data_IF_798281855719
#
_entry.id   IF_798281855719
#
_cell.length_a   1.000
_cell.length_b   1.000
_cell.length_c   1.000
_cell.angle_alpha   90.00
_cell.angle_beta   90.00
_cell.angle_gamma   90.00
#
_symmetry.space_group_name_H-M   'P 1'
#
loop_
_entity.id
_entity.type
_entity.pdbx_description
1 polymer ?
#
# COMPACT_ATOMS: atom_id res chain seq x y z
N UNK A 1 -14.96 -12.39 -0.82
CA UNK A 1 -14.72 -12.75 0.27
C UNK A 1 -13.16 -11.97 0.57
N UNK A 2 -13.09 -11.37 2.19
CA UNK A 2 -11.97 -10.61 2.61
C UNK A 2 -11.77 -10.82 3.97
N UNK A 3 -10.06 -11.04 3.74
CA UNK A 3 -9.64 -11.28 5.36
C UNK A 3 -8.88 -10.19 6.21
N UNK A 4 -8.64 -9.99 7.59
CA UNK A 4 -8.59 -8.99 7.91
C UNK A 4 -7.87 -9.51 9.43
N UNK A 5 -6.75 -8.94 10.14
CA UNK A 5 -6.56 -9.38 11.55
C UNK A 5 -6.84 -8.12 12.27
N UNK A 6 -7.32 -8.63 13.45
CA UNK A 6 -7.52 -7.35 14.85
C UNK A 6 -6.94 -8.40 15.55
N UNK A 7 -6.57 -7.40 17.01
CA UNK A 7 -6.23 -7.99 18.43
C UNK A 7 -7.54 -8.07 19.37
N UNK A 8 -7.77 -9.15 20.00
CA UNK A 8 -8.72 -9.60 20.36
C UNK A 8 -8.20 -10.57 21.78
N UNK A 9 -8.63 -10.18 23.25
CA UNK A 9 -8.13 -10.81 24.84
C UNK A 9 -6.29 -10.61 24.33
N UNK A 10 -5.74 -9.55 23.72
CA UNK A 10 -4.24 -9.38 24.16
C UNK A 10 -3.40 -10.28 22.58
N UNK A 11 -4.65 -10.90 21.78
CA UNK A 11 -3.35 -11.91 20.89
C UNK A 11 -4.35 -11.32 19.28
N UNK A 12 -3.22 -11.78 17.72
CA UNK A 12 -3.83 -11.92 16.90
C UNK A 12 -4.13 -12.22 16.43
N UNK A 13 -5.73 -12.36 16.22
CA UNK A 13 -6.82 -13.11 15.32
C UNK A 13 -6.97 -12.77 13.92
N UNK A 14 -7.44 -13.40 13.42
CA UNK A 14 -7.42 -13.60 11.84
C UNK A 14 -9.59 -13.93 11.78
N UNK A 15 -10.20 -12.36 10.87
CA UNK A 15 -11.06 -12.73 11.00
C UNK A 15 -11.22 -12.64 9.28
N UNK A 16 -13.12 -12.95 8.49
CA UNK A 16 -12.84 -13.23 7.27
C UNK A 16 -14.48 -12.68 7.33
N UNK A 17 -14.54 -12.03 6.04
CA UNK A 17 -16.11 -11.22 5.70
C UNK A 17 -16.44 -11.65 4.52
N UNK A 18 -17.70 -12.00 4.90
CA UNK A 18 -18.28 -12.71 3.55
C UNK A 18 -19.07 -11.85 2.53
N UNK A 19 -18.66 -11.87 0.83
CA UNK A 19 -19.49 -10.69 0.40
C UNK A 19 -20.81 -10.13 0.38
N UNK A 20 -21.71 -10.92 1.92
CA UNK A 20 -23.23 -10.65 1.80
C UNK A 20 -22.69 -9.33 3.40
N UNK A 21 -21.64 -9.53 3.96
CA UNK A 21 -21.19 -8.86 4.64
C UNK A 21 -20.79 -9.34 6.02
N UNK A 22 -21.43 -10.58 5.94
CA UNK A 22 -21.31 -11.41 7.76
C UNK A 22 -19.54 -11.12 8.01
N UNK A 23 -19.09 -11.23 9.32
CA UNK A 23 -17.82 -11.39 9.59
C UNK A 23 -17.87 -12.62 10.45
N UNK A 24 -16.73 -13.40 10.73
CA UNK A 24 -16.28 -14.58 11.31
C UNK A 24 -15.02 -14.68 11.68
N UNK A 25 -15.07 -15.16 12.77
CA UNK A 25 -13.38 -15.37 13.58
C UNK A 25 -13.01 -16.27 12.55
N UNK A 26 -12.11 -16.55 12.22
CA UNK A 26 -11.32 -18.01 11.66
C UNK A 26 -10.78 -18.78 12.28
N UNK A 27 -10.94 -18.74 13.39
CA UNK A 27 -11.03 -20.22 13.98
C UNK A 27 -12.22 -21.13 13.75
N UNK A 28 -13.32 -20.55 14.03
CA UNK A 28 -15.13 -20.97 13.81
C UNK A 28 -15.26 -21.24 12.17
N UNK A 29 -14.50 -20.54 11.30
CA UNK A 29 -14.60 -21.55 10.15
C UNK A 29 -14.22 -22.25 10.12
N UNK A 30 -12.52 -22.13 10.23
CA UNK A 30 -11.83 -23.33 10.22
C UNK A 30 -12.33 -24.55 10.91
N UNK A 31 -12.68 -24.52 11.89
CA UNK A 31 -13.42 -25.82 12.52
C UNK A 31 -14.63 -26.23 11.78
N UNK A 32 -15.42 -25.85 11.43
CA UNK A 32 -16.38 -26.38 10.37
C UNK A 32 -15.99 -26.83 9.42
N UNK A 33 -14.27 -26.45 8.83
CA UNK A 33 -14.29 -26.74 7.39
C UNK A 33 -13.09 -27.91 7.43
N UNK A 34 -12.88 -28.18 8.63
CA UNK A 34 -11.98 -29.48 9.04
C UNK A 34 -10.87 -29.13 8.60
N UNK A 35 -10.22 -27.67 8.69
CA UNK A 35 -8.91 -27.25 8.39
C UNK A 35 -8.15 -26.97 10.05
N UNK A 36 -6.96 -27.26 9.88
CA UNK A 36 -6.37 -26.88 11.04
C UNK A 36 -6.09 -24.71 10.94
N UNK A 37 -6.56 -24.14 12.20
CA UNK A 37 -6.38 -23.00 12.27
C UNK A 37 -4.73 -22.59 11.84
N UNK A 38 -4.89 -21.19 10.40
CA UNK A 38 -3.69 -20.46 10.36
C UNK A 38 -3.03 -19.84 11.27
N UNK A 39 -1.70 -19.70 11.73
CA UNK A 39 -1.16 -19.01 12.91
C UNK A 39 -0.81 -17.49 12.63
N UNK A 40 -0.61 -17.17 11.26
CA UNK A 40 -0.81 -15.50 10.69
C UNK A 40 -1.50 -15.61 10.20
N UNK A 41 -2.28 -14.58 9.10
CA UNK A 41 -2.33 -13.96 7.61
C UNK A 41 -1.31 -14.50 6.78
N UNK A 42 0.02 -14.92 6.86
CA UNK A 42 0.98 -14.99 6.22
C UNK A 42 0.88 -16.81 5.46
N UNK A 43 0.83 -17.08 7.03
CA UNK A 43 0.56 -18.73 6.92
C UNK A 43 -0.87 -18.98 5.98
N UNK A 44 -1.98 -18.21 6.40
CA UNK A 44 -3.10 -18.26 5.59
C UNK A 44 -2.78 -18.31 3.64
N UNK A 45 -1.64 -17.49 3.24
CA UNK A 45 -1.28 -16.87 2.19
C UNK A 45 -0.45 -17.95 1.56
N UNK A 46 0.59 -18.64 2.31
CA UNK A 46 0.85 -20.32 2.09
C UNK A 46 0.63 -21.12 1.78
N UNK A 47 -0.76 -21.63 3.18
CA UNK A 47 -1.84 -22.55 2.33
C UNK A 47 -2.70 -22.54 1.46
N UNK A 48 -2.66 -21.08 0.83
CA UNK A 48 -3.57 -21.30 -0.19
C UNK A 48 -2.84 -21.11 -1.40
N UNK A 49 -1.51 -21.29 -1.61
CA UNK A 49 -0.82 -21.30 -2.78
C UNK A 49 -0.39 -22.53 -2.34
N UNK A 50 -0.24 -23.34 -1.40
CA UNK A 50 0.05 -25.12 -1.53
C UNK A 50 -1.46 -25.48 -1.88
N UNK A 51 -2.50 -25.51 -1.22
CA UNK A 51 -3.65 -25.88 -1.53
C UNK A 51 -4.84 -24.64 -2.56
N UNK A 52 -5.29 -24.89 -3.47
CA UNK A 52 -6.05 -24.04 -4.19
C UNK A 52 -7.78 -24.18 -3.77
N UNK A 53 -7.97 -25.64 -3.61
CA UNK A 53 -9.33 -25.88 -2.76
C UNK A 53 -9.50 -25.05 -1.46
N UNK A 54 -8.63 -24.58 -0.78
CA UNK A 54 -8.81 -23.91 0.73
C UNK A 54 -9.66 -23.30 0.69
N UNK A 55 -9.37 -21.60 -0.26
CA UNK A 55 -10.80 -20.70 0.22
C UNK A 55 -12.10 -21.18 -0.36
N UNK A 56 -12.19 -21.77 -1.80
CA UNK A 56 -13.35 -22.25 -1.46
C UNK A 56 -13.92 -23.22 -0.52
N UNK A 57 -13.50 -24.02 0.07
CA UNK A 57 -14.03 -25.06 1.21
C UNK A 57 -14.24 -23.49 2.25
N UNK A 58 -13.40 -22.96 2.58
CA UNK A 58 -13.37 -21.62 3.63
C UNK A 58 -15.16 -21.01 3.15
N UNK A 59 -15.11 -20.90 1.99
CA UNK A 59 -16.39 -19.87 1.74
C UNK A 59 -17.50 -20.73 2.14
N UNK A 60 -17.63 -22.63 1.12
CA UNK A 60 -18.73 -23.44 1.63
C UNK A 60 -18.49 -23.52 3.15
N UNK A 61 -17.70 -23.33 3.85
CA UNK A 61 -18.17 -23.81 5.14
C UNK A 61 -19.14 -22.79 5.93
N UNK A 62 -18.78 -21.31 5.84
CA UNK A 62 -20.38 -20.46 5.99
C UNK A 62 -21.29 -20.88 5.70
N UNK A 63 -21.78 -21.57 4.58
CA UNK A 63 -23.46 -21.43 4.38
C UNK A 63 -23.81 -22.66 5.43
N UNK A 64 -22.74 -23.58 6.14
CA UNK A 64 -23.34 -24.27 7.20
C UNK A 64 -23.38 -23.60 8.97
N UNK A 65 -22.70 -22.09 8.62
CA UNK A 65 -22.18 -21.72 10.30
C UNK A 65 -23.59 -20.91 10.70
N UNK A 66 -23.63 -21.20 11.82
CA UNK A 66 -25.21 -20.28 12.63
C UNK A 66 -24.99 -19.15 12.73
N UNK A 67 -25.92 -18.35 12.94
CA UNK A 67 -26.01 -16.98 12.92
C UNK A 67 -25.01 -16.53 14.09
N UNK A 68 -25.68 -16.93 15.19
CA UNK A 68 -24.62 -16.64 16.26
C UNK A 68 -23.19 -16.49 16.04
N UNK A 69 -22.74 -17.27 15.37
CA UNK A 69 -20.96 -17.20 14.78
C UNK A 69 -20.73 -16.29 14.18
N UNK A 70 -21.15 -15.07 13.88
CA UNK A 70 -21.26 -14.14 13.31
C UNK A 70 -21.16 -12.87 14.73
N UNK A 71 -19.67 -12.23 14.37
CA UNK A 71 -18.54 -11.38 15.12
C UNK A 71 -19.21 -9.89 14.49
N UNK A 72 -19.58 -8.54 15.65
CA UNK A 72 -19.73 -7.48 14.93
C UNK A 72 -18.31 -6.60 15.39
N UNK A 73 -18.09 -6.20 14.53
CA UNK A 73 -16.66 -5.06 14.66
C UNK A 73 -17.23 -3.83 14.97
N UNK A 74 -16.34 -2.97 15.71
CA UNK A 74 -16.91 -1.57 15.56
C UNK A 74 -15.64 -0.71 15.74
N UNK A 75 -16.20 0.38 15.99
CA UNK A 75 -14.99 1.92 15.73
C UNK A 75 -13.89 1.30 16.58
N UNK A 76 -13.25 0.83 17.70
CA UNK A 76 -12.58 0.89 18.78
C UNK A 76 -12.16 -1.20 18.53
N UNK A 77 -12.43 -1.45 17.55
CA UNK A 77 -11.94 -2.78 17.29
C UNK A 77 -10.53 -2.62 16.60
N UNK A 78 -9.35 -2.63 17.32
CA UNK A 78 -8.18 -3.19 17.66
C UNK A 78 -7.30 -3.81 16.37
N UNK A 79 -7.77 -3.35 14.88
CA UNK A 79 -7.12 -3.74 13.82
C UNK A 79 -5.11 -3.62 13.75
N UNK A 80 -5.29 -4.45 13.53
CA UNK A 80 -3.65 -4.70 13.09
C UNK A 80 -3.32 -4.47 11.84
N UNK A 81 -2.40 -4.47 10.62
CA UNK A 81 -1.96 -4.58 9.66
C UNK A 81 -1.67 -5.98 9.00
N UNK A 82 -3.03 -6.61 7.90
CA UNK A 82 -3.57 -7.69 7.50
C UNK A 82 -2.11 -8.73 7.61
N UNK A 83 -0.90 -7.86 6.84
CA UNK A 83 0.67 -8.50 7.06
C UNK A 83 1.21 -7.79 7.66
N UNK A 84 1.54 -8.58 8.92
CA UNK A 84 2.07 -7.87 9.74
C UNK A 84 3.90 -7.63 9.52
N UNK A 85 4.31 -8.46 8.69
CA UNK A 85 5.63 -8.88 8.70
C UNK A 85 6.24 -9.41 6.76
N UNK A 86 5.70 -8.66 5.75
CA UNK A 86 6.37 -8.81 4.45
C UNK A 86 7.44 -9.05 4.42
N UNK A 87 8.42 -9.86 3.41
CA UNK A 87 9.78 -9.74 3.31
C UNK A 87 9.94 -8.22 2.30
N UNK A 88 9.17 -7.53 1.77
CA UNK A 88 9.35 -6.87 1.55
C UNK A 88 8.36 -6.05 1.31
N UNK A 89 8.20 -4.71 1.16
CA UNK A 89 6.96 -3.75 0.72
C UNK A 89 7.69 -2.42 -0.41
N UNK A 90 7.53 -3.10 -1.84
CA UNK A 90 7.53 -2.23 -2.79
C UNK A 90 6.69 -0.76 -2.94
N UNK A 91 7.20 -0.15 -3.33
CA UNK A 91 6.15 1.25 -3.36
C UNK A 91 6.34 1.27 -5.40
N UNK A 92 5.61 2.44 -6.00
CA UNK A 92 6.02 2.64 -7.52
C UNK A 92 5.45 3.63 -7.39
N UNK A 93 6.70 4.72 -7.48
CA UNK A 93 6.66 5.97 -7.70
C UNK A 93 6.66 6.51 -8.83
N UNK A 94 5.68 7.85 -9.07
CA UNK A 94 5.17 8.98 -9.94
C UNK A 94 4.25 7.76 -11.06
N UNK A 95 3.69 6.67 -10.15
CA UNK A 95 2.81 5.97 -11.27
C UNK A 95 1.39 6.54 -11.51
N UNK A 96 1.67 7.91 -11.73
CA UNK A 96 0.05 8.40 -11.66
C UNK A 96 0.30 9.15 -13.09
N UNK A 97 -0.73 9.68 -14.61
CA UNK A 97 -0.20 10.27 -15.77
C UNK A 97 -0.16 12.04 -15.13
N UNK A 98 -1.19 11.95 -14.12
CA UNK A 98 -1.05 13.58 -14.04
C UNK A 98 0.18 14.07 -12.97
N UNK A 99 1.01 13.27 -12.55
CA UNK A 99 2.15 13.95 -11.96
C UNK A 99 3.47 13.18 -12.70
N UNK A 100 3.25 12.69 -13.70
CA UNK A 100 4.13 12.71 -14.65
C UNK A 100 3.96 13.64 -15.54
N UNK A 101 3.18 14.50 -15.77
CA UNK A 101 3.51 15.82 -16.49
C UNK A 101 4.56 16.69 -16.01
N UNK A 102 4.86 16.61 -14.78
CA UNK A 102 5.99 17.36 -14.37
C UNK A 102 7.54 16.65 -14.41
N UNK A 103 7.21 15.59 -14.66
CA UNK A 103 9.05 15.08 -14.94
C UNK A 103 9.48 15.08 -16.60
N UNK A 104 11.43 15.51 -16.28
CA UNK A 104 11.78 15.77 -16.93
C UNK A 104 12.46 14.53 -17.60
N UNK A 105 12.56 13.46 -16.96
CA UNK A 105 12.86 12.64 -17.77
C UNK A 105 11.89 10.85 -17.44
N UNK A 106 11.82 10.37 -18.21
CA UNK A 106 10.75 8.83 -18.13
C UNK A 106 11.79 7.72 -18.21
N UNK A 107 12.28 7.33 -17.82
CA UNK A 107 13.24 5.47 -18.09
C UNK A 107 11.85 5.10 -18.53
N UNK A 108 10.49 5.05 -18.62
CA UNK A 108 9.55 4.09 -19.67
C UNK A 108 9.40 2.87 -19.26
N UNK A 109 10.04 2.77 -17.65
CA UNK A 109 9.09 1.34 -16.62
C UNK A 109 8.77 2.34 -15.60
N UNK A 110 8.46 1.20 -14.84
CA UNK A 110 7.91 1.31 -13.43
C UNK A 110 9.27 1.65 -12.61
N UNK A 111 9.34 2.76 -11.66
CA UNK A 111 10.48 3.05 -10.87
C UNK A 111 9.60 2.59 -9.12
N UNK A 112 10.62 1.82 -9.03
CA UNK A 112 10.35 0.87 -7.33
C UNK A 112 10.80 1.54 -5.93
N UNK A 113 10.70 2.23 -5.14
CA UNK A 113 11.28 1.70 -3.68
C UNK A 113 10.77 1.02 -3.04
N UNK A 114 11.91 0.69 -1.48
CA UNK A 114 11.64 -0.24 -0.59
C UNK A 114 10.85 0.90 0.28
N UNK A 115 9.99 0.25 1.34
CA UNK A 115 9.64 0.37 2.61
C UNK A 115 10.06 -0.69 3.68
N UNK A 116 10.01 -0.41 4.58
CA UNK A 116 10.62 -1.32 6.37
C UNK A 116 9.35 -2.21 6.31
N UNK A 117 9.32 -3.53 6.43
CA UNK A 117 7.71 -3.69 7.54
C UNK A 117 7.37 -2.66 8.94
N UNK A 118 8.46 -2.46 9.58
CA UNK A 118 8.04 -1.24 10.61
C UNK A 118 7.38 -0.18 10.33
N UNK A 119 7.33 0.37 9.34
CA UNK A 119 6.43 1.52 8.85
C UNK A 119 5.13 1.18 8.89
N UNK A 120 4.45 0.10 9.10
CA UNK A 120 3.04 -0.94 9.04
C UNK A 120 2.01 -0.79 10.25
N UNK A 121 1.15 0.32 10.03
CA UNK A 121 -0.05 0.53 10.95
C UNK A 121 -1.24 -0.14 10.46
N UNK A 122 -2.12 -0.52 11.26
CA UNK A 122 -3.48 -0.84 10.63
C UNK A 122 -4.41 -0.05 11.18
N UNK A 123 -5.61 0.03 10.59
CA UNK A 123 -6.92 0.79 10.62
C UNK A 123 -6.96 1.36 12.08
N UNK A 124 -7.74 2.64 12.58
CA UNK A 124 -7.91 2.95 13.72
C UNK A 124 -6.55 3.60 14.01
N UNK A 125 -5.06 3.30 13.75
CA UNK A 125 -4.14 3.44 14.50
C UNK A 125 -3.74 4.85 14.49
N UNK A 126 -2.88 5.60 14.73
CA UNK A 126 -2.47 6.84 14.76
C UNK A 126 -1.29 6.80 13.63
N UNK A 127 -1.21 7.47 12.78
CA UNK A 127 -0.29 8.26 12.08
C UNK A 127 0.88 9.43 12.99
N UNK A 128 2.01 9.12 13.33
CA UNK A 128 2.37 9.66 14.26
C UNK A 128 3.32 10.42 13.32
N UNK A 129 3.32 12.15 13.44
CA UNK A 129 4.20 13.15 12.80
C UNK A 129 4.76 13.97 13.58
N UNK A 130 5.94 14.32 13.72
CA UNK A 130 7.19 15.11 14.32
C UNK A 130 6.58 16.67 13.37
N UNK A 131 6.25 17.72 13.72
CA UNK A 131 5.58 18.94 13.03
C UNK A 131 7.64 19.38 12.37
N UNK A 132 8.46 19.55 13.03
CA UNK A 132 9.58 19.32 12.48
C UNK A 132 10.24 18.49 11.56
N UNK A 133 9.81 17.58 11.01
CA UNK A 133 9.79 16.76 9.44
C UNK A 133 9.07 17.38 8.55
N UNK A 134 9.00 18.59 8.46
CA UNK A 134 8.04 19.61 7.43
C UNK A 134 7.01 18.98 6.88
N UNK A 135 6.85 18.72 5.64
CA UNK A 135 5.80 18.85 4.72
C UNK A 135 5.54 17.05 4.84
N UNK A 136 4.72 16.20 5.95
CA UNK A 136 4.41 14.98 5.49
C UNK A 136 2.99 15.33 5.05
N UNK A 137 2.97 14.35 4.03
CA UNK A 137 1.77 13.51 3.16
C UNK A 137 1.26 12.74 2.99
N UNK A 138 -0.29 12.34 3.02
CA UNK A 138 -0.90 10.74 3.14
C UNK A 138 -0.89 10.57 1.23
N UNK A 139 -0.49 9.54 0.76
CA UNK A 139 -0.24 9.23 -0.39
C UNK A 139 -1.90 8.01 -0.42
N UNK A 140 -2.90 8.19 -0.67
CA UNK A 140 -3.62 6.99 -0.96
C UNK A 140 -3.62 6.38 -2.52
N UNK A 141 -3.65 4.95 -1.66
CA UNK A 141 -2.97 3.92 -2.72
C UNK A 141 -3.53 2.57 -2.54
N UNK A 142 -4.06 1.22 -3.78
CA UNK A 142 -3.91 0.27 -3.84
C UNK A 142 -2.65 -0.14 -4.03
N UNK A 143 -2.82 -1.44 -2.75
CA UNK A 143 -1.74 -2.43 -2.75
C UNK A 143 -2.20 -3.53 -2.90
N UNK A 144 -1.26 -4.66 -3.68
CA UNK A 144 -1.46 -6.16 -4.08
C UNK A 144 -0.37 -6.68 -2.84
N UNK A 145 -1.14 -7.63 -2.24
CA UNK A 145 -0.82 -9.05 -1.91
C UNK A 145 -0.38 -9.64 -2.32
N UNK A 146 1.09 -10.35 -2.17
CA UNK A 146 1.47 -11.71 -3.47
C UNK A 146 0.74 -12.91 -2.86
N UNK A 147 0.34 -13.63 -3.14
CA UNK A 147 -0.12 -14.52 -2.76
C UNK A 147 0.88 -16.00 -3.33
N UNK A 148 1.53 -15.95 -4.38
CA UNK A 148 2.60 -17.33 -5.01
C UNK A 148 3.84 -16.49 -5.40
N UNK A 149 4.62 -17.73 -5.38
CA UNK A 149 6.21 -16.66 -5.73
C UNK A 149 6.39 -16.61 -7.10
N UNK A 150 6.64 -15.15 -7.21
CA UNK A 150 6.92 -15.05 -8.98
C UNK A 150 8.01 -14.42 -8.74
N UNK A 151 8.87 -14.80 -9.93
CA UNK A 151 10.22 -14.63 -10.56
C UNK A 151 10.46 -14.40 -12.40
N UNK A 152 10.21 -13.35 -12.73
CA UNK A 152 10.08 -13.34 -14.39
C UNK A 152 8.98 -14.00 -14.73
N UNK A 153 7.94 -13.52 -14.46
CA UNK A 153 6.61 -13.57 -14.75
C UNK A 153 6.16 -12.52 -15.83
N UNK A 154 5.34 -12.87 -16.88
CA UNK A 154 4.76 -12.13 -17.81
C UNK A 154 3.70 -11.33 -17.43
N UNK A 155 3.15 -10.08 -17.69
CA UNK A 155 2.23 -9.28 -17.54
C UNK A 155 0.49 -10.14 -17.45
N UNK A 156 0.89 -11.05 -18.43
CA UNK A 156 -0.40 -11.94 -18.64
C UNK A 156 -0.68 -12.93 -16.52
N UNK A 157 0.37 -13.42 -16.51
CA UNK A 157 0.59 -14.23 -15.54
C UNK A 157 0.03 -13.18 -14.53
N UNK A 158 0.55 -11.75 -14.36
CA UNK A 158 0.85 -11.17 -12.89
C UNK A 158 -0.54 -11.06 -11.54
N UNK A 159 -1.65 -11.59 -12.57
CA UNK A 159 -2.29 -11.32 -11.18
C UNK A 159 -2.92 -12.71 -10.34
N UNK A 160 -2.16 -14.00 -11.60
CA UNK A 160 -2.71 -15.19 -11.03
C UNK A 160 -1.42 -15.38 -9.67
N UNK A 161 -0.38 -14.42 -9.09
CA UNK A 161 0.83 -14.73 -8.14
C UNK A 161 -0.43 -13.73 -7.17
N UNK A 162 -1.29 -12.48 -7.19
CA UNK A 162 -1.68 -12.12 -6.15
C UNK A 162 -2.66 -12.96 -5.70
N UNK A 163 -2.41 -12.99 -4.18
CA UNK A 163 -3.42 -13.32 -3.36
C UNK A 163 -5.12 -12.09 -3.17
N UNK A 164 -4.60 -11.02 -3.02
CA UNK A 164 -5.62 -10.09 -3.00
C UNK A 164 -4.80 -8.28 -2.83
N UNK A 165 -6.18 -7.61 -2.67
CA UNK A 165 -5.79 -6.61 -3.01
C UNK A 165 -6.12 -5.48 -1.07
N UNK A 166 -5.55 -4.54 -1.25
CA UNK A 166 -5.91 -3.90 0.31
C UNK A 166 -5.54 -2.51 -0.32
N UNK A 167 -5.81 -1.56 0.83
CA UNK A 167 -6.05 0.10 0.69
C UNK A 167 -4.11 0.33 1.56
N UNK A 168 -3.79 0.98 0.64
CA UNK A 168 -2.25 1.78 1.21
C UNK A 168 -2.16 3.22 1.45
N UNK A 169 -1.92 3.84 2.56
CA UNK A 169 -1.18 5.00 2.68
C UNK A 169 0.08 5.06 2.67
N UNK A 170 0.71 5.64 1.59
CA UNK A 170 2.21 5.57 1.55
C UNK A 170 2.26 7.28 2.17
N UNK A 171 2.86 7.46 3.52
CA UNK A 171 3.02 8.74 4.14
C UNK A 171 4.50 8.72 4.00
N UNK A 172 4.18 10.19 3.41
CA UNK A 172 5.63 10.85 2.85
C UNK A 172 6.19 12.04 3.37
N UNK A 173 6.97 11.98 3.98
CA UNK A 173 7.36 12.99 4.58
C UNK A 173 8.81 13.76 3.53
N UNK A 174 8.34 15.42 3.08
CA UNK A 174 9.10 16.02 1.80
C UNK A 174 10.04 16.74 2.15
N UNK A 175 9.91 17.07 3.42
CA UNK A 175 11.21 17.60 4.21
C UNK A 175 12.19 17.01 4.63
N UNK A 176 12.15 15.77 5.58
CA UNK A 176 13.13 14.40 5.23
C UNK A 176 13.08 14.29 4.24
N UNK A 177 13.00 13.89 2.99
CA UNK A 177 13.26 14.12 1.90
C UNK A 177 14.39 14.64 1.26
N UNK A 178 13.66 16.32 1.12
CA UNK A 178 14.51 16.75 0.66
C UNK A 178 16.23 17.61 1.64
N UNK A 179 15.68 16.77 3.23
CA UNK A 179 16.21 17.76 3.84
C UNK A 179 17.64 16.22 4.88
N UNK A 180 17.31 15.34 4.60
CA UNK A 180 17.68 14.17 4.96
C UNK A 180 17.86 13.13 4.16
N UNK A 181 16.83 12.84 3.17
CA UNK A 181 17.55 11.65 2.28
C UNK A 181 17.98 12.10 0.43
N UNK A 182 18.47 13.04 0.81
CA UNK A 182 19.04 13.62 -0.20
C UNK A 182 20.53 13.77 -0.25
N UNK A 183 21.15 13.88 -1.30
CA UNK A 183 22.57 13.73 -1.77
C UNK A 183 22.80 14.37 -2.92
N UNK A 184 23.26 15.57 -3.23
CA UNK A 184 23.97 16.38 -4.08
C UNK A 184 25.41 16.16 -4.60
N UNK A 185 25.31 15.23 -5.43
CA UNK A 185 26.76 15.88 -6.08
C UNK A 185 27.60 16.04 -7.64
N UNK A 186 28.74 16.61 -7.67
CA UNK A 186 29.11 17.00 -9.01
C UNK A 186 29.82 16.25 -9.51
N UNK A 187 29.41 15.25 -10.81
CA UNK A 187 30.63 14.30 -11.47
C UNK A 187 31.73 15.24 -12.68
N UNK A 188 32.98 14.42 -11.84
CA UNK A 188 34.29 14.87 -12.92
C UNK A 188 33.35 14.46 -14.38
N UNK A 189 33.80 15.23 -15.66
CA UNK A 189 33.48 15.17 -16.99
C UNK A 189 33.70 13.90 -17.18
N UNK A 190 34.99 13.28 -16.71
CA UNK A 190 35.67 12.45 -16.96
C UNK A 190 35.42 11.38 -16.87
N UNK A 191 34.41 11.21 -15.71
CA UNK A 191 33.83 9.69 -14.84
C UNK A 191 32.74 9.96 -15.54
N UNK A 192 31.98 11.26 -15.93
CA UNK A 192 30.40 11.37 -16.25
C UNK A 192 30.01 10.76 -17.52
N UNK A 193 29.79 9.42 -17.69
CA UNK A 193 29.67 8.80 -19.27
C UNK A 193 28.12 9.06 -19.65
N UNK A 194 28.13 10.06 -21.19
CA UNK A 194 26.73 10.53 -21.54
C UNK A 194 25.63 9.96 -21.41
N UNK A 195 26.04 8.66 -22.06
CA UNK A 195 24.80 7.49 -22.44
C UNK A 195 24.13 7.43 -20.79
N UNK A 196 24.34 7.89 -19.94
CA UNK A 196 23.84 7.59 -18.37
C UNK A 196 23.33 8.58 -17.88
N UNK A 197 24.02 9.87 -17.85
CA UNK A 197 23.65 11.68 -17.86
C UNK A 197 23.45 12.47 -18.68
N UNK A 198 22.84 12.22 -19.84
CA UNK A 198 22.62 13.19 -20.80
C UNK A 198 21.28 13.53 -20.99
N UNK A 199 20.42 13.24 -20.23
CA UNK A 199 18.83 13.60 -20.01
C UNK A 199 18.97 14.51 -18.38
N UNK A 200 20.19 14.41 -17.82
CA UNK A 200 20.20 15.56 -16.47
C UNK A 200 21.11 17.11 -17.27
N UNK A 201 21.18 17.07 -18.53
CA UNK A 201 21.72 17.96 -19.26
C UNK A 201 20.63 19.10 -19.44
N UNK A 202 19.95 19.54 -18.30
CA UNK A 202 18.71 20.68 -18.43
C UNK A 202 19.36 21.89 -18.15
N UNK A 203 20.41 22.75 -17.68
CA UNK A 203 20.98 23.51 -17.60
C UNK A 203 22.09 23.68 -18.99
N UNK A 204 22.51 22.95 -19.64
CA UNK A 204 23.59 22.70 -20.38
C UNK A 204 24.15 21.84 -20.70
N UNK A 205 25.32 21.78 -21.61
CA UNK A 205 26.17 20.28 -22.25
C UNK A 205 27.13 20.12 -20.69
N UNK A 206 27.59 21.47 -20.11
CA UNK A 206 28.12 21.61 -18.85
C UNK A 206 27.01 21.12 -17.76
N UNK A 207 26.23 21.18 -17.44
CA UNK A 207 25.31 20.42 -16.05
C UNK A 207 26.02 18.84 -15.80
N UNK A 208 26.87 18.82 -14.96
CA UNK A 208 26.87 17.89 -13.96
C UNK A 208 26.88 17.07 -12.63
N UNK A 209 25.76 18.33 -12.44
CA UNK A 209 24.73 17.86 -10.86
C UNK A 209 24.23 16.64 -11.23
N UNK A 210 24.24 15.54 -10.09
CA UNK A 210 23.32 15.24 -10.24
C UNK A 210 22.87 14.86 -8.92
N UNK A 211 21.39 14.31 -8.48
CA UNK A 211 20.74 14.53 -7.20
C UNK A 211 20.27 12.83 -6.56
N UNK A 212 20.91 12.52 -5.58
CA UNK A 212 20.25 11.31 -5.44
C UNK A 212 19.04 11.40 -3.88
N UNK A 213 18.08 10.64 -4.21
CA UNK A 213 16.83 10.35 -2.97
C UNK A 213 16.83 8.97 -2.85
N UNK A 214 17.11 8.92 -1.63
CA UNK A 214 16.86 7.41 -1.09
C UNK A 214 15.73 6.69 -0.32
N UNK A 215 14.91 7.88 0.16
CA UNK A 215 13.56 7.58 0.38
C UNK A 215 13.57 6.95 1.94
N UNK A 216 14.56 6.77 2.75
CA UNK A 216 14.44 5.94 3.72
C UNK A 216 13.97 6.32 4.80
N UNK A 217 13.89 7.56 5.29
CA UNK A 217 13.14 7.97 6.15
C UNK A 217 12.37 8.80 5.61
N UNK A 218 11.80 9.14 5.04
CA UNK A 218 10.76 10.25 3.96
C UNK A 218 9.91 9.07 4.17
N UNK A 219 9.99 7.54 4.09
CA UNK A 219 8.76 6.93 3.47
C UNK A 219 8.83 5.85 4.38
N UNK A 220 10.21 5.24 4.95
CA UNK A 220 9.62 4.18 5.80
C UNK A 220 10.02 4.19 7.26
N UNK A 221 9.62 5.33 7.49
CA UNK A 221 9.07 6.03 9.17
C UNK A 221 8.54 5.17 10.09
N UNK A 222 8.58 4.93 11.22
CA UNK A 222 7.35 4.15 12.13
C UNK A 222 5.59 4.75 11.65
N UNK A 223 4.85 4.07 11.52
CA UNK A 223 3.35 4.36 11.20
C UNK A 223 3.07 4.96 9.73
N UNK A 224 3.88 5.34 9.12
CA UNK A 224 4.09 5.80 7.63
C UNK A 224 3.35 4.79 6.20
N UNK A 225 3.39 3.78 6.86
CA UNK A 225 2.86 2.41 6.08
C UNK A 225 1.10 1.96 6.86
N UNK A 226 -0.08 2.65 6.86
CA UNK A 226 -1.61 2.39 7.31
C UNK A 226 -1.89 1.93 6.02
N UNK A 227 -2.00 0.45 6.54
CA UNK A 227 -2.93 -0.32 5.23
C UNK A 227 -3.73 -1.33 5.89
N UNK A 228 -4.59 -1.81 5.12
CA UNK A 228 -5.87 -2.91 5.39
C UNK A 228 -7.49 -2.19 5.08
N UNK A 229 -8.01 -1.99 6.38
CA UNK A 229 -8.28 -3.00 7.27
C UNK A 229 -8.49 -4.71 6.85
N UNK A 230 -8.77 -4.90 5.18
CA UNK A 230 -9.11 -6.06 4.93
C UNK A 230 -8.06 -6.36 3.77
N UNK A 231 -7.72 -7.52 3.44
CA UNK A 231 -7.45 -7.99 1.86
C UNK A 231 -8.68 -8.70 1.69
N UNK A 232 -8.86 -7.93 0.38
CA UNK A 232 -10.18 -8.33 -0.25
C UNK A 232 -9.83 -9.43 -1.59
N UNK A 233 -10.30 -10.45 -1.72
CA UNK A 233 -10.04 -11.22 -2.66
C UNK A 233 -10.04 -10.69 -4.08
N UNK A 234 -9.55 -11.27 -5.08
CA UNK A 234 -9.05 -10.81 -6.73
C UNK A 234 -10.69 -10.94 -7.52
N UNK A 235 -11.12 -11.95 -7.13
CA UNK A 235 -12.38 -12.49 -7.81
C UNK A 235 -13.48 -11.23 -7.30
N UNK A 236 -13.42 -10.48 -5.99
CA UNK A 236 -14.16 -9.59 -5.64
C UNK A 236 -13.89 -7.71 -6.06
N UNK A 237 -12.71 -7.97 -6.34
CA UNK A 237 -11.97 -6.48 -6.72
C UNK A 237 -11.97 -6.37 -8.23
N UNK A 238 -12.24 -7.72 -9.29
CA UNK A 238 -12.51 -7.81 -10.39
C UNK A 238 -11.43 -7.06 -10.86
N UNK A 239 -11.43 -5.72 -12.10
CA UNK A 239 -10.18 -5.19 -12.40
C UNK A 239 -9.80 -4.06 -11.26
N UNK A 240 -8.67 -4.29 -10.67
CA UNK A 240 -7.47 -3.17 -10.37
C UNK A 240 -7.41 -2.35 -10.93
N UNK A 241 -7.39 -2.16 -12.16
CA UNK A 241 -7.04 -0.98 -12.69
C UNK A 241 -8.12 -0.21 -12.90
N UNK A 242 -9.48 -0.16 -12.56
CA UNK A 242 -10.83 0.27 -12.81
C UNK A 242 -11.60 0.66 -11.56
N UNK A 243 -10.96 1.33 -10.47
CA UNK A 243 -11.47 1.46 -8.55
C UNK A 243 -11.31 3.34 -8.86
N UNK A 244 -12.14 3.87 -8.38
CA UNK A 244 -12.15 4.41 -7.84
C UNK A 244 -11.79 5.27 -6.16
N UNK A 245 -10.85 6.21 -5.99
CA UNK A 245 -10.12 6.33 -5.07
C UNK A 245 -10.21 7.79 -4.50
N UNK A 246 -11.16 7.85 -3.29
CA UNK A 246 -11.42 8.93 -2.36
C UNK A 246 -10.27 8.82 -1.19
N UNK A 247 -10.04 10.41 -1.18
CA UNK A 247 -8.80 10.49 0.14
C UNK A 247 -9.96 11.77 1.23
N UNK A 248 -9.87 11.38 1.90
CA UNK A 248 -10.56 12.44 2.75
C UNK A 248 -9.86 12.58 4.20
N UNK A 249 -9.68 14.46 5.44
CA UNK A 249 -9.50 14.66 6.27
C UNK A 249 -10.75 14.89 7.23
N UNK A 250 -11.01 14.16 8.47
CA UNK A 250 -12.21 14.72 8.91
C UNK A 250 -13.49 14.83 7.80
N UNK A 251 -13.62 13.91 7.21
CA UNK A 251 -14.98 13.25 5.78
C UNK A 251 -14.54 14.38 4.75
N UNK A 252 -13.78 15.92 5.03
CA UNK A 252 -13.88 16.51 3.93
C UNK A 252 -12.78 15.74 2.48
N UNK A 253 -13.10 15.96 1.70
CA UNK A 253 -12.54 15.16 0.27
C UNK A 253 -11.88 16.17 -0.07
N UNK A 254 -10.12 15.66 0.13
CA UNK A 254 -8.78 16.71 -0.99
C UNK A 254 -8.54 15.88 -1.72
N UNK A 255 -8.71 14.76 -1.78
CA UNK A 255 -8.64 13.91 -3.64
C UNK A 255 -9.88 13.06 -4.00
N UNK A 256 -9.86 12.94 -5.42
CA UNK A 256 -11.08 12.03 -6.34
C UNK A 256 -10.16 11.46 -7.05
N UNK A 257 -9.33 10.25 -7.36
CA UNK A 257 -8.73 9.72 -8.43
C UNK A 257 -9.37 8.25 -9.11
N UNK A 258 -9.03 7.68 -9.90
CA UNK A 258 -9.21 6.38 -10.25
C UNK A 258 -8.02 5.52 -10.99
N UNK A 259 -7.54 4.49 -10.46
CA UNK A 259 -6.59 3.54 -10.83
C UNK A 259 -6.21 3.57 -12.40
N UNK A 260 -7.32 3.50 -13.22
CA UNK A 260 -7.02 4.20 -14.59
C UNK A 260 -6.24 5.37 -15.11
N UNK A 261 -5.98 6.05 -14.07
CA UNK A 261 -4.83 7.24 -14.17
C UNK A 261 -3.75 6.61 -13.87
N UNK A 262 -2.81 5.30 -13.23
CA UNK A 262 -2.02 5.09 -13.47
C UNK A 262 -1.15 4.76 -14.90
N UNK A 263 0.16 5.01 -14.63
CA UNK A 263 0.62 5.19 -16.10
C UNK A 263 1.17 3.79 -16.61
N UNK A 264 1.99 2.63 -15.54
CA UNK A 264 1.44 1.23 -15.47
C UNK A 264 0.54 0.88 -14.91
N UNK A 265 -0.03 -0.42 -15.46
CA UNK A 265 -0.92 -1.16 -14.72
C UNK A 265 -0.25 -1.75 -13.76
N UNK A 266 -1.36 -2.65 -13.17
CA UNK A 266 -0.87 -3.44 -12.14
C UNK A 266 -0.25 -4.69 -12.59
N UNK A 267 -0.54 -5.12 -13.18
CA UNK A 267 -0.33 -6.10 -14.14
C UNK A 267 1.59 -5.52 -14.48
N UNK A 268 1.85 -4.66 -15.67
CA UNK A 268 3.31 -4.72 -15.78
C UNK A 268 3.93 -4.13 -14.66
N UNK A 269 3.45 -3.43 -13.52
CA UNK A 269 4.48 -3.14 -12.31
C UNK A 269 4.44 -4.52 -11.39
N UNK A 270 4.03 -5.52 -11.80
CA UNK A 270 4.19 -6.70 -11.03
C UNK A 270 5.38 -7.50 -11.82
N UNK A 271 4.84 -7.94 -12.98
CA UNK A 271 5.98 -8.48 -14.21
C UNK A 271 7.16 -7.46 -13.82
N UNK A 272 7.40 -6.38 -14.01
CA UNK A 272 8.11 -5.56 -14.19
C UNK A 272 9.28 -5.68 -12.81
N UNK A 273 8.82 -5.86 -11.54
CA UNK A 273 9.11 -6.06 -10.22
C UNK A 273 9.84 -7.29 -10.43
N UNK A 274 8.88 -8.64 -10.81
CA UNK A 274 9.70 -9.69 -10.59
C UNK A 274 11.06 -10.10 -11.16
N UNK A 275 11.44 -8.84 -12.56
CA UNK A 275 12.05 -9.17 -13.23
C UNK A 275 13.53 -9.04 -11.91
N UNK A 276 13.75 -8.48 -11.05
CA UNK A 276 14.77 -7.89 -10.62
C UNK A 276 14.92 -8.59 -9.02
N UNK A 277 13.29 -8.47 -8.75
CA UNK A 277 12.94 -8.96 -7.13
C UNK A 277 12.27 -10.57 -6.96
N UNK A 278 12.86 -11.69 -6.31
CA UNK A 278 12.04 -12.78 -6.00
C UNK A 278 10.97 -12.47 -5.08
N UNK A 279 9.69 -11.96 -5.76
CA UNK A 279 8.26 -12.09 -5.15
C UNK A 279 7.94 -13.31 -4.18
N UNK A 280 7.85 -12.99 -2.93
CA UNK A 280 7.78 -14.08 -2.21
C UNK A 280 6.33 -14.08 -1.64
N UNK A 281 5.40 -15.16 -1.55
CA UNK A 281 4.02 -14.87 -0.64
C UNK A 281 4.06 -13.91 0.44
N UNK A 282 3.18 -12.91 0.36
CA UNK A 282 2.70 -11.98 1.70
C UNK A 282 3.77 -10.68 1.36
N UNK A 283 4.18 -10.58 0.28
CA UNK A 283 4.95 -9.26 -0.27
C UNK A 283 4.07 -8.25 -0.42
N UNK A 284 4.10 -7.38 -0.40
CA UNK A 284 3.32 -5.99 -0.64
C UNK A 284 3.94 -5.19 -1.88
N UNK A 285 3.22 -4.84 -2.67
CA UNK A 285 3.48 -3.62 -3.85
C UNK A 285 2.26 -2.33 -3.76
N UNK A 286 2.97 -1.86 -3.71
CA UNK A 286 1.70 -0.27 -3.75
C UNK A 286 1.91 0.39 -4.98
N UNK A 287 0.76 0.43 -5.99
CA UNK A 287 0.98 1.25 -6.67
C UNK A 287 0.92 2.61 -7.40
N UNK A 288 1.39 3.62 -6.55
CA UNK A 288 1.53 4.69 -7.07
C UNK A 288 -0.01 5.63 -6.54
N UNK A 289 0.61 6.63 -5.90
CA UNK A 289 -1.06 7.40 -5.34
C UNK A 289 -1.90 8.36 -6.65
N UNK A 290 -3.27 9.29 -6.10
CA UNK A 290 -4.08 10.43 -6.41
C UNK A 290 -2.59 11.34 -7.04
N UNK A 291 -3.71 12.22 -8.27
CA UNK A 291 -2.83 13.19 -8.49
C UNK A 291 -3.84 14.42 -8.81
N UNK A 292 -5.57 14.13 -8.45
CA UNK A 292 -6.07 15.23 -8.74
C UNK A 292 -6.72 15.64 -6.99
N UNK A 293 -7.01 17.50 -7.43
CA UNK A 293 -7.53 17.84 -5.79
C UNK A 293 -8.92 18.11 -6.04
N UNK A 294 -9.46 18.16 -5.03
CA UNK A 294 -10.77 18.20 -4.95
C UNK A 294 -10.75 20.23 -3.87
N UNK A 295 -11.99 20.71 -4.38
CA UNK A 295 -12.48 21.57 -3.81
C UNK A 295 -10.99 22.98 -3.18
N UNK A 296 -10.67 23.00 -2.15
CA UNK A 296 -9.56 23.97 -1.82
C UNK A 296 -8.01 23.01 -1.22
N UNK A 297 -8.06 21.95 -2.10
CA UNK A 297 -7.31 20.96 -2.17
C UNK A 297 -6.60 20.85 -3.48
N UNK A 298 -6.83 21.94 -4.16
CA UNK A 298 -6.25 22.18 -5.37
C UNK A 298 -5.19 21.12 -6.02
N UNK A 299 -4.02 21.30 -5.03
CA UNK A 299 -3.27 19.92 -5.55
C UNK A 299 -3.18 18.44 -4.64
N UNK A 300 -4.53 18.21 -4.48
CA UNK A 300 -4.97 16.97 -3.94
C UNK A 300 -4.00 16.44 -2.65
N UNK A 301 -3.70 15.07 -2.12
CA UNK A 301 -3.23 14.59 -0.91
C UNK A 301 -1.52 16.02 -0.87
N UNK A 302 -0.86 16.51 -1.92
CA UNK A 302 0.09 17.54 -1.73
C UNK A 302 -0.22 18.62 -0.83
N UNK A 303 -1.62 19.08 -0.58
CA UNK A 303 -2.17 19.86 -0.06
C UNK A 303 -2.52 19.85 1.45
N UNK A 304 -2.56 18.78 1.81
CA UNK A 304 -2.67 18.15 3.34
C UNK A 304 -1.31 18.22 3.55
N UNK A 305 -1.08 18.96 4.77
CA UNK A 305 0.16 18.67 5.62
C UNK A 305 -0.55 18.52 6.75
N UNK A 306 0.23 16.91 7.09
CA UNK A 306 0.05 16.48 8.27
C UNK A 306 0.93 16.92 9.63
N UNK A 307 1.76 17.62 9.58
CA UNK A 307 3.03 18.10 10.63
C UNK A 307 1.71 19.66 10.35
N UNK A 308 1.38 20.25 10.01
CA UNK A 308 0.20 20.90 10.21
C UNK A 308 -1.21 20.89 10.90
N UNK A 309 -1.58 19.79 11.11
CA UNK A 309 -3.23 19.65 10.93
C UNK A 309 -3.25 18.55 11.79
N UNK A 310 -4.37 18.52 12.82
CA UNK A 310 -4.63 17.01 13.54
C UNK A 310 -5.74 16.45 12.79
N UNK A 311 -6.30 15.57 12.85
CA UNK A 311 -7.81 14.80 12.14
C UNK A 311 -7.68 13.13 12.05
N UNK A 312 -8.05 12.72 11.08
CA UNK A 312 -8.66 11.33 10.79
C UNK A 312 -8.34 11.84 9.39
N UNK A 313 -7.66 10.63 8.95
CA UNK A 313 -7.15 10.34 7.33
C UNK A 313 -8.20 9.38 7.12
N UNK A 314 -8.82 9.74 6.19
CA UNK A 314 -9.39 8.20 5.06
C UNK A 314 -9.00 8.30 4.26
N UNK A 315 -9.18 7.07 3.67
CA UNK A 315 -9.02 6.40 2.47
C UNK A 315 -9.90 5.65 2.37
N UNK A 316 -10.91 5.47 0.88
CA UNK A 316 -12.01 4.99 0.40
C UNK A 316 -11.80 4.71 -1.05
N UNK A 317 -11.99 2.96 -1.48
CA UNK A 317 -11.48 2.24 -2.29
C UNK A 317 -12.59 1.60 -2.52
N UNK A 318 -13.82 1.49 -3.42
CA UNK A 318 -14.82 0.15 -4.09
C UNK A 318 -14.28 -0.90 -4.48
N UNK A 319 -14.24 -1.94 -4.18
CA UNK A 319 -14.47 -2.99 -3.14
C UNK A 319 -13.78 -2.92 -2.05
N UNK A 320 -12.55 -2.37 -1.77
CA UNK A 320 -11.53 -2.72 -0.81
C UNK A 320 -11.96 -2.30 1.01
N UNK A 321 -13.22 -1.13 0.72
CA UNK A 321 -13.81 -0.59 1.94
C UNK A 321 -12.66 0.84 2.32
N UNK A 322 -12.87 0.97 3.54
CA UNK A 322 -11.89 2.22 4.27
C UNK A 322 -10.84 1.88 5.07
N UNK A 323 -9.86 2.61 4.93
CA UNK A 323 -8.88 2.61 5.90
C UNK A 323 -8.97 3.70 6.54
N UNK A 324 -9.10 4.48 8.04
CA UNK A 324 -8.91 5.84 8.60
C UNK A 324 -7.65 5.61 9.88
N UNK A 325 -6.97 6.74 9.53
CA UNK A 325 -6.41 6.90 10.64
C UNK A 325 -5.69 8.69 11.55
N UNK A 326 -5.92 8.51 12.94
CA UNK A 326 -6.09 9.50 13.42
C UNK A 326 -4.49 9.82 13.24
N UNK A 327 -4.58 11.57 12.71
CA UNK A 327 -2.85 12.25 12.85
C UNK A 327 -2.81 12.24 14.42
N UNK A 328 -1.61 12.05 14.70
CA UNK A 328 -0.81 12.14 16.12
C UNK A 328 0.41 13.42 16.06
N UNK A 329 0.36 14.14 16.88
CA UNK A 329 1.69 15.32 16.80
C UNK A 329 2.62 14.73 17.75
N UNK A 330 3.42 13.99 17.49
CA UNK A 330 4.86 13.26 18.58
C UNK A 330 6.21 13.99 17.97
N UNK A 331 6.92 14.28 19.42
CA UNK A 331 8.18 14.37 18.58
C UNK A 331 9.33 13.58 18.98
N UNK A 332 9.79 13.30 17.13
CA UNK A 332 10.77 12.19 17.53
C UNK A 332 9.69 11.22 16.73
N UNK A 333 8.39 11.26 16.21
CA UNK A 333 7.73 10.41 15.99
C UNK A 333 7.04 9.34 16.79
N UNK A 334 6.68 8.02 16.49
CA UNK A 334 6.21 7.08 17.24
C UNK A 334 7.27 6.55 18.24
#
# INVERSE_FOLDING_TARGET
>A
MKFGTIRLDGEAQLVMQTNDGGIYRMEAVMAVSGHDLPATMLDLVNRADDDADLLPTLAAAIDGMAEDSIIRLDDDTDWLPPIGNPSKILGVAFNNRELMKKAHHDPGVPNFFLKPPSCLTGHGKPIFVDPDWGAVIPEPEICAVIGRRAKHISEEEALDHVFGFMIHNDVTSHGLKFGKDSIAVTYDRDMARPEFYGWRNLHGEDDTDAYYVYHTRSKGTDSFGPCGPWITMCDVVGNPNDLHVTGTINDEVFTKDHTGNYRFSVETCIAEASRYFTLEPGDMISFGTTGKGVGRFLRGHKSLLLGEITGVVGIEIEPLGRLANPVRHQKGGA
#
